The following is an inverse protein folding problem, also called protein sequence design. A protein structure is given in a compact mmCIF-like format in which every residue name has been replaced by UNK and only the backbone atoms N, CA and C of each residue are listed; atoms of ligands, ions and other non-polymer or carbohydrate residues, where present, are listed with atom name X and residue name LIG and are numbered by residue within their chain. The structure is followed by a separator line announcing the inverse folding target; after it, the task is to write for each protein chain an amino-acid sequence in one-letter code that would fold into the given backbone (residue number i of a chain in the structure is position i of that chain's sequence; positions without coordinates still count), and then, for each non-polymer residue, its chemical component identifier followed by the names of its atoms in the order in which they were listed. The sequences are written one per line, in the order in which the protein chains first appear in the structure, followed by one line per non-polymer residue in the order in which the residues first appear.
data_IF_631011752783
#
_entry.id   IF_631011752783
#
_cell.length_a   1.000
_cell.length_b   1.000
_cell.length_c   1.000
_cell.angle_alpha   90.00
_cell.angle_beta   90.00
_cell.angle_gamma   90.00
#
_symmetry.space_group_name_H-M   'P 1'
#
loop_
_entity.id
_entity.type
_entity.pdbx_description
1 polymer ?
#
# COMPACT_ATOMS: atom_id res chain seq x y z
N UNK A 1 5.78 -7.15 -1.31
CA UNK A 1 6.83 -6.12 -1.53
C UNK A 1 7.41 -5.71 -1.37
N UNK A 2 8.66 -5.40 -2.50
CA UNK A 2 9.74 -5.26 -1.88
C UNK A 2 10.10 -4.17 -1.72
N UNK A 3 10.23 -3.22 -1.18
CA UNK A 3 10.87 -1.80 -1.13
C UNK A 3 12.01 -0.92 -2.26
N UNK A 4 12.19 -1.83 -2.79
CA UNK A 4 13.92 -2.24 -3.54
C UNK A 4 12.66 -1.61 -5.00
N UNK A 5 11.74 -2.59 -4.99
CA UNK A 5 10.77 -2.12 -6.30
C UNK A 5 9.98 -1.18 -6.34
N UNK A 6 9.61 -0.36 -5.18
CA UNK A 6 8.97 0.68 -4.61
C UNK A 6 9.79 2.00 -5.31
N UNK A 7 10.93 1.71 -4.67
CA UNK A 7 12.54 2.67 -5.15
C UNK A 7 12.36 3.08 -6.53
N UNK A 8 12.36 2.47 -7.45
CA UNK A 8 12.09 1.93 -8.85
C UNK A 8 11.50 3.16 -9.66
N UNK A 9 10.32 2.67 -9.08
CA UNK A 9 8.35 3.34 -9.60
C UNK A 9 9.28 4.67 -9.86
N UNK A 10 8.78 5.17 -10.81
CA UNK A 10 8.42 6.99 -10.97
C UNK A 10 7.15 7.29 -9.87
N UNK A 11 7.57 8.73 -9.98
CA UNK A 11 6.70 9.23 -8.47
C UNK A 11 4.95 9.08 -9.02
N UNK A 12 4.80 9.58 -10.33
CA UNK A 12 3.87 9.19 -10.92
C UNK A 12 2.87 8.03 -10.97
N UNK A 13 3.74 6.64 -11.27
CA UNK A 13 3.29 5.48 -10.93
C UNK A 13 3.03 4.89 -9.44
N UNK A 14 4.31 5.62 -8.58
CA UNK A 14 4.07 5.11 -7.47
C UNK A 14 3.23 5.64 -6.94
N UNK A 15 2.12 7.21 -6.88
CA UNK A 15 1.23 7.56 -6.80
C UNK A 15 -0.42 6.81 -7.12
N UNK A 16 -0.16 6.52 -8.60
CA UNK A 16 -1.34 5.78 -9.10
C UNK A 16 -1.18 4.20 -7.96
N UNK A 17 -0.29 3.22 -7.52
CA UNK A 17 0.01 2.53 -7.30
C UNK A 17 -0.47 2.89 -5.43
N UNK A 18 -0.23 3.54 -4.86
CA UNK A 18 -0.72 3.56 -3.24
C UNK A 18 -2.13 3.75 -3.45
N UNK A 19 -2.85 4.85 -4.54
CA UNK A 19 -4.19 4.73 -4.17
C UNK A 19 -4.82 3.44 -4.91
N UNK A 20 -4.04 2.47 -5.85
CA UNK A 20 -4.78 1.19 -6.22
C UNK A 20 -4.78 -0.01 -4.73
N UNK A 21 -4.10 0.44 -4.19
CA UNK A 21 -3.07 -0.41 -3.00
C UNK A 21 -4.51 -0.05 -1.97
N UNK A 22 -4.34 1.23 -1.83
CA UNK A 22 -5.69 1.56 -0.67
C UNK A 22 -6.99 1.28 -0.80
N UNK A 23 -7.51 1.40 -2.40
CA UNK A 23 -8.45 0.72 -2.40
C UNK A 23 -8.68 -0.80 -2.09
N UNK A 24 -7.71 -1.78 -2.63
CA UNK A 24 -7.80 -2.78 -2.53
C UNK A 24 -8.20 -2.91 -0.74
N UNK A 25 -6.95 -2.32 0.00
CA UNK A 25 -7.13 -2.26 1.49
C UNK A 25 -8.41 -2.03 2.18
N UNK A 26 -8.84 -1.18 1.76
CA UNK A 26 -9.95 -0.78 1.94
C UNK A 26 -11.25 -1.90 1.53
N UNK A 27 -11.82 -2.17 0.41
CA UNK A 27 -12.03 -3.51 0.22
C UNK A 27 -12.22 -4.96 1.18
N UNK A 28 -10.56 -4.82 1.81
CA UNK A 28 -10.03 -5.82 2.56
C UNK A 28 -11.39 -5.91 3.80
N UNK A 29 -10.88 -4.47 4.42
CA UNK A 29 -11.07 -4.39 5.33
C UNK A 29 -12.95 -4.13 5.71
N UNK A 30 -13.15 -3.96 4.63
CA UNK A 30 -15.15 -4.22 4.47
C UNK A 30 -15.62 -5.68 4.42
N UNK A 31 -14.65 -6.24 3.45
CA UNK A 31 -15.04 -7.73 3.28
C UNK A 31 -14.93 -8.73 4.87
N UNK A 32 -13.81 -7.92 5.34
CA UNK A 32 -13.17 -8.60 6.96
C UNK A 32 -14.63 -8.32 7.59
N UNK A 33 -14.87 -7.26 8.20
CA UNK A 33 -16.09 -6.56 8.83
C UNK A 33 -17.32 -7.78 8.63
N UNK A 34 -17.64 -8.18 7.15
CA UNK A 34 -18.77 -8.80 6.74
C UNK A 34 -19.09 -10.10 6.91
N UNK A 35 -17.64 -10.57 6.38
CA UNK A 35 -17.33 -11.90 6.23
C UNK A 35 -15.92 -11.73 7.23
N UNK A 36 -15.75 -12.62 8.57
CA UNK A 36 -14.36 -12.83 8.94
C UNK A 36 -13.75 -13.96 8.42
N UNK A 37 -12.57 -13.23 7.57
CA UNK A 37 -11.66 -14.07 7.37
C UNK A 37 -10.66 -14.78 8.09
N UNK A 38 -10.82 -15.90 7.73
CA UNK A 38 -9.38 -16.48 8.80
C UNK A 38 -8.08 -16.04 8.45
N UNK A 39 -7.48 -15.52 7.37
CA UNK A 39 -6.20 -15.28 7.90
C UNK A 39 -5.75 -13.28 7.71
N UNK A 40 -6.46 -13.03 8.51
CA UNK A 40 -6.38 -11.30 9.08
C UNK A 40 -4.44 -10.99 8.42
N UNK A 41 -3.92 -11.34 8.76
CA UNK A 41 -2.48 -11.68 8.12
C UNK A 41 -2.53 -10.93 6.99
N UNK A 42 -3.32 -10.86 5.87
CA UNK A 42 -3.03 -10.15 4.30
C UNK A 42 -3.70 -8.92 4.67
N UNK A 43 -4.46 -8.58 5.09
CA UNK A 43 -4.75 -7.13 5.85
C UNK A 43 -3.51 -6.46 6.40
N UNK A 44 -3.28 -6.85 7.32
CA UNK A 44 -1.59 -6.57 7.75
C UNK A 44 -0.34 -6.41 6.73
N UNK A 45 -0.34 -6.94 6.12
CA UNK A 45 0.59 -7.42 4.63
C UNK A 45 0.19 -5.80 3.66
N UNK A 46 -1.15 -5.70 3.77
CA UNK A 46 -1.91 -4.93 2.90
C UNK A 46 -1.23 -3.41 3.21
N UNK A 47 -1.18 -3.36 4.85
CA UNK A 47 -1.32 -1.99 5.02
C UNK A 47 0.10 -1.73 5.35
N UNK A 48 0.98 -3.03 5.51
CA UNK A 48 3.01 -2.42 5.30
C UNK A 48 2.95 -1.90 4.41
N UNK A 49 2.42 -2.22 2.87
CA UNK A 49 3.19 -2.19 2.17
C UNK A 49 2.39 -0.73 1.72
N UNK A 50 1.48 -0.71 1.76
CA UNK A 50 1.00 1.04 1.58
C UNK A 50 1.70 1.82 2.39
N UNK A 51 2.36 1.59 3.74
CA UNK A 51 2.72 2.66 4.65
C UNK A 51 3.99 2.54 3.69
N UNK A 52 4.82 1.79 3.75
CA UNK A 52 6.01 1.86 2.66
C UNK A 52 5.99 2.66 1.14
N UNK A 53 5.13 2.55 1.10
CA UNK A 53 5.03 3.08 -0.21
C UNK A 53 5.02 4.55 -0.04
N UNK A 54 3.89 5.03 0.81
CA UNK A 54 4.16 6.48 1.39
C UNK A 54 5.28 7.14 1.77
N UNK A 55 5.92 6.03 2.48
CA UNK A 55 7.10 6.61 3.21
C UNK A 55 7.91 7.00 1.66
N UNK A 56 8.43 6.59 1.00
CA UNK A 56 9.38 6.62 -0.28
C UNK A 56 8.54 7.86 -1.26
N UNK A 57 7.25 7.97 -1.47
CA UNK A 57 6.77 9.03 -1.67
C UNK A 57 7.15 10.52 -1.39
N UNK A 58 6.57 10.62 0.10
CA UNK A 58 7.09 11.01 1.34
C UNK A 58 8.78 11.78 1.16
N UNK A 59 9.67 11.02 1.12
CA UNK A 59 11.50 10.88 0.85
C UNK A 59 11.29 11.65 -0.40
N UNK A 60 11.09 11.27 -1.54
CA UNK A 60 10.83 11.84 -2.67
C UNK A 60 10.23 13.19 -2.46
N UNK A 61 9.22 13.85 -2.39
CA UNK A 61 8.84 14.83 -1.63
C UNK A 61 10.02 15.83 -1.47
N UNK A 62 10.16 15.27 -0.19
CA UNK A 62 11.25 15.95 0.45
C UNK A 62 12.65 16.67 0.13
N UNK A 63 13.10 15.43 -0.70
CA UNK A 63 14.49 15.87 -1.60
C UNK A 63 14.38 16.42 -3.03
N UNK A 64 13.15 16.80 -3.32
CA UNK A 64 13.34 18.33 -4.21
C UNK A 64 14.13 19.30 -4.02
#
# INVERSE_FOLDING_TARGET
MKIKEVKELETKDLVERIESEVAKYNQMNLNHAITPLENPSQIKLARRDIARMKTVLRERELNK
#
